data_IF_844667613939
#
_entry.id   IF_844667613939
#
_cell.length_a   1.000
_cell.length_b   1.000
_cell.length_c   1.000
_cell.angle_alpha   90.00
_cell.angle_beta   90.00
_cell.angle_gamma   90.00
#
_symmetry.space_group_name_H-M   'P 1'
#
loop_
_entity.id
_entity.type
_entity.pdbx_description
1 polymer ?
#
# COMPACT_ATOMS: atom_id res chain seq x y z
N UNK A 1 6.45 36.32 -1.32
CA UNK A 1 7.27 35.22 -1.07
C UNK A 1 6.72 35.13 0.64
N UNK A 2 7.42 33.89 1.17
CA UNK A 2 6.93 34.01 2.45
C UNK A 2 7.94 33.98 3.43
N UNK A 3 7.89 33.65 4.52
CA UNK A 3 8.87 33.42 5.78
C UNK A 3 8.70 32.01 6.33
N UNK A 4 9.28 31.03 6.50
CA UNK A 4 9.29 30.42 8.25
C UNK A 4 9.53 30.89 8.85
N UNK A 5 8.14 30.22 9.71
CA UNK A 5 9.08 30.78 11.55
C UNK A 5 9.17 29.30 11.89
N UNK A 6 10.29 29.50 12.35
CA UNK A 6 10.58 27.72 13.04
C UNK A 6 9.92 27.53 14.81
N UNK A 7 9.77 28.78 15.32
CA UNK A 7 9.38 28.89 16.80
C UNK A 7 7.60 28.06 16.39
N UNK A 8 6.60 28.32 15.77
CA UNK A 8 5.62 27.97 15.47
C UNK A 8 5.36 27.23 14.39
N UNK A 9 5.78 26.82 13.84
CA UNK A 9 6.37 25.88 12.46
C UNK A 9 4.94 26.19 11.62
N UNK A 10 5.11 27.37 11.30
CA UNK A 10 3.98 28.28 10.44
C UNK A 10 4.77 29.06 8.82
N UNK A 11 4.33 29.24 7.80
CA UNK A 11 4.54 29.53 7.13
C UNK A 11 3.60 31.02 6.99
N UNK A 12 4.78 31.48 7.45
CA UNK A 12 3.70 33.51 7.06
C UNK A 12 4.02 34.12 6.24
N UNK A 13 2.94 34.90 5.49
CA UNK A 13 3.36 35.96 4.50
C UNK A 13 4.07 36.96 4.88
N UNK A 14 5.43 37.47 3.95
CA UNK A 14 5.86 38.43 4.31
C UNK A 14 4.46 39.95 4.58
N UNK A 15 4.85 40.83 5.73
CA UNK A 15 4.26 41.63 6.13
C UNK A 15 4.63 42.76 5.02
N UNK A 16 3.65 42.83 3.75
CA UNK A 16 3.89 44.18 2.90
C UNK A 16 2.78 44.08 1.50
N UNK A 17 2.06 42.89 1.77
CA UNK A 17 1.92 42.60 -0.08
C UNK A 17 0.03 42.77 0.22
N UNK A 18 -0.87 44.14 0.45
CA UNK A 18 -1.78 44.24 0.26
C UNK A 18 -1.86 44.05 -1.24
N UNK A 19 -2.63 42.84 -1.71
CA UNK A 19 -3.84 42.77 -2.91
C UNK A 19 -4.76 43.20 -2.74
N UNK A 20 -5.33 44.58 -2.69
CA UNK A 20 -6.34 45.24 -2.53
C UNK A 20 -6.76 44.55 -4.38
N UNK A 21 -7.56 43.26 -4.34
CA UNK A 21 -8.81 43.16 -5.52
C UNK A 21 -9.89 42.45 -4.23
N UNK A 22 -10.84 43.49 -4.24
CA UNK A 22 -11.84 43.18 -3.94
C UNK A 22 -12.68 42.74 -5.24
N UNK A 23 -13.04 41.81 -4.56
CA UNK A 23 -14.67 40.84 -5.70
C UNK A 23 -15.06 39.89 -4.39
N UNK A 24 -15.88 40.28 -3.56
CA UNK A 24 -16.41 39.80 -2.50
C UNK A 24 -17.56 38.57 -2.83
N UNK A 25 -17.95 38.50 -4.15
CA UNK A 25 -18.82 37.77 -4.04
C UNK A 25 -18.52 36.22 -4.86
N UNK A 26 -17.58 35.76 -4.86
CA UNK A 26 -17.43 34.41 -5.22
C UNK A 26 -16.57 33.36 -4.48
N UNK A 27 -15.86 33.87 -3.44
CA UNK A 27 -15.15 33.00 -2.58
C UNK A 27 -15.99 32.91 -1.25
N UNK A 28 -16.62 32.01 -0.83
CA UNK A 28 -17.37 31.63 0.39
C UNK A 28 -15.68 31.50 1.50
N UNK A 29 -16.28 31.86 2.91
CA UNK A 29 -15.20 31.76 3.73
C UNK A 29 -15.21 30.12 4.27
N UNK A 30 -13.79 30.35 5.01
CA UNK A 30 -13.03 28.91 5.07
C UNK A 30 -14.67 28.20 6.29
N UNK A 31 -14.68 28.93 7.15
CA UNK A 31 -15.80 28.43 8.05
C UNK A 31 -16.97 28.25 7.09
N UNK A 32 -17.56 28.69 6.49
CA UNK A 32 -18.78 28.56 6.05
C UNK A 32 -18.28 26.68 5.07
N UNK A 33 -17.66 27.28 4.12
CA UNK A 33 -16.76 25.40 3.82
C UNK A 33 -17.00 24.07 4.53
N UNK A 34 -16.26 24.60 6.18
CA UNK A 34 -16.20 23.79 7.11
C UNK A 34 -17.20 23.12 8.00
N UNK A 35 -18.77 24.41 7.94
CA UNK A 35 -19.91 24.53 9.03
C UNK A 35 -20.78 23.39 8.24
N UNK A 36 -20.29 22.93 6.99
CA UNK A 36 -21.25 22.21 6.13
C UNK A 36 -21.05 20.86 6.40
N UNK A 37 -20.88 19.74 7.58
CA UNK A 37 -20.85 18.34 7.92
C UNK A 37 -21.51 17.75 6.76
N UNK A 38 -21.01 17.63 5.66
CA UNK A 38 -22.08 16.17 4.88
C UNK A 38 -22.07 14.87 5.69
N UNK A 39 -23.14 14.28 5.86
CA UNK A 39 -23.61 12.88 5.83
C UNK A 39 -22.43 12.15 5.60
N UNK A 40 -21.21 11.92 5.87
CA UNK A 40 -20.21 11.48 5.78
C UNK A 40 -20.59 9.51 6.10
N UNK A 41 -21.99 9.12 5.41
CA UNK A 41 -22.25 8.18 6.33
C UNK A 41 -22.69 6.96 4.95
N UNK A 42 -21.58 6.19 5.11
CA UNK A 42 -21.54 4.93 4.70
C UNK A 42 -19.97 5.04 3.79
N UNK A 43 -18.86 5.30 4.15
CA UNK A 43 -18.08 4.23 3.61
C UNK A 43 -16.65 3.94 4.56
N UNK A 44 -16.75 4.02 5.59
CA UNK A 44 -16.16 3.11 6.60
C UNK A 44 -16.25 1.70 6.98
N UNK A 45 -17.50 0.93 6.37
CA UNK A 45 -17.89 -0.24 6.60
C UNK A 45 -17.04 -1.24 5.12
N UNK A 46 -16.81 -0.42 4.02
CA UNK A 46 -16.01 -1.44 3.28
C UNK A 46 -14.26 -1.41 2.92
N UNK A 47 -14.04 -0.56 3.78
CA UNK A 47 -12.46 -0.08 3.59
C UNK A 47 -12.03 -1.28 4.37
N UNK A 48 -12.39 -2.05 5.22
CA UNK A 48 -11.90 -2.78 6.42
C UNK A 48 -11.99 -4.50 5.84
N UNK A 49 -13.34 -4.85 4.47
CA UNK A 49 -13.33 -6.15 3.81
C UNK A 49 -12.14 -5.92 3.13
N UNK A 50 -11.58 -5.01 2.51
CA UNK A 50 -10.89 -4.72 1.25
C UNK A 50 -9.25 -4.96 1.74
N UNK A 51 -9.34 -4.79 2.73
CA UNK A 51 -7.71 -5.02 3.56
C UNK A 51 -7.79 -6.46 4.01
N UNK A 52 -8.75 -7.17 4.09
CA UNK A 52 -8.42 -8.68 4.48
C UNK A 52 -8.72 -9.60 2.91
N UNK A 53 -9.24 -9.05 1.97
CA UNK A 53 -8.75 -9.37 0.99
C UNK A 53 -8.02 -9.40 0.06
N UNK A 54 -7.16 -7.87 0.08
CA UNK A 54 -6.14 -7.81 -0.45
C UNK A 54 -4.98 -8.46 0.47
N UNK A 55 -4.78 -8.61 1.57
CA UNK A 55 -3.76 -9.57 2.60
C UNK A 55 -4.33 -11.32 1.44
N UNK A 56 -5.35 -11.75 1.76
CA UNK A 56 -5.48 -13.07 1.20
C UNK A 56 -5.15 -13.65 -0.42
N UNK A 57 -5.04 -12.15 -1.57
CA UNK A 57 -4.70 -12.12 -2.41
C UNK A 57 -3.22 -11.95 -2.19
N UNK A 58 -2.40 -10.95 -1.44
CA UNK A 58 -1.03 -10.95 -1.42
C UNK A 58 -0.50 -12.60 -0.80
N UNK A 59 -0.91 -13.40 0.22
CA UNK A 59 -0.90 -14.43 0.97
C UNK A 59 -0.94 -15.74 -0.67
N UNK A 60 -1.34 -15.67 -0.99
CA UNK A 60 -2.17 -16.49 -2.39
C UNK A 60 -1.09 -16.29 -3.37
N UNK A 61 -0.30 -15.22 -4.06
CA UNK A 61 0.75 -14.89 -5.01
C UNK A 61 2.23 -15.38 -4.14
N UNK A 62 2.37 -15.23 -2.91
CA UNK A 62 3.52 -15.27 -2.15
C UNK A 62 3.70 -16.78 -2.28
N UNK A 63 2.50 -17.49 -2.29
CA UNK A 63 2.09 -19.45 -1.95
C UNK A 63 2.75 -19.57 -3.63
N UNK A 64 1.92 -18.75 -4.37
CA UNK A 64 1.96 -19.47 -5.61
C UNK A 64 3.59 -19.09 -6.33
N UNK A 65 4.22 -17.79 -6.09
CA UNK A 65 5.41 -17.44 -6.31
C UNK A 65 6.58 -19.04 -6.26
N UNK A 66 6.53 -19.26 -4.44
CA UNK A 66 7.14 -20.46 -4.21
C UNK A 66 6.90 -21.81 -4.36
N UNK A 67 5.62 -21.79 -4.56
CA UNK A 67 5.52 -23.16 -5.05
C UNK A 67 6.21 -23.37 -6.96
N UNK A 68 5.96 -22.05 -7.82
CA UNK A 68 6.60 -22.14 -9.21
C UNK A 68 8.04 -22.46 -9.20
N UNK A 69 8.50 -21.77 -8.08
CA UNK A 69 10.45 -21.55 -7.74
C UNK A 69 10.19 -23.39 -7.48
N UNK A 70 9.87 -23.67 -6.48
CA UNK A 70 9.99 -25.19 -5.96
C UNK A 70 9.83 -25.97 -7.26
N UNK A 71 8.78 -25.77 -7.94
CA UNK A 71 8.40 -27.13 -8.86
C UNK A 71 9.90 -27.09 -10.09
N UNK A 72 10.59 -25.60 -10.13
CA UNK A 72 11.74 -26.21 -10.84
C UNK A 72 12.76 -27.76 -10.59
N UNK A 73 12.76 -28.01 -8.94
CA UNK A 73 13.60 -28.61 -8.23
C UNK A 73 12.55 -29.68 -8.11
N UNK A 74 11.47 -30.01 -7.80
CA UNK A 74 10.78 -30.86 -7.43
C UNK A 74 9.42 -31.35 -7.88
N UNK A 75 9.33 -32.70 -8.46
CA UNK A 75 8.82 -33.04 -8.68
C UNK A 75 7.28 -34.20 -8.90
N UNK A 76 6.11 -34.13 -8.12
CA UNK A 76 5.64 -35.10 -7.72
C UNK A 76 4.75 -35.72 -8.10
N UNK A 77 4.79 -36.99 -8.42
CA UNK A 77 4.09 -37.97 -9.13
C UNK A 77 2.95 -38.55 -8.36
N UNK A 78 1.51 -37.91 -8.84
CA UNK A 78 0.64 -38.80 -7.63
C UNK A 78 0.35 -40.00 -7.53
N UNK A 79 0.16 -40.48 -9.03
CA UNK A 79 -0.25 -42.16 -9.21
C UNK A 79 0.92 -43.13 -8.34
N UNK A 80 1.90 -42.61 -8.76
CA UNK A 80 3.07 -43.55 -7.66
C UNK A 80 3.08 -43.33 -6.33
N UNK A 81 2.68 -42.56 -6.35
CA UNK A 81 2.89 -41.62 -4.68
C UNK A 81 4.80 -40.84 -4.82
N UNK A 82 5.42 -41.30 -5.57
CA UNK A 82 6.45 -40.54 -5.62
C UNK A 82 7.13 -39.20 -6.56
N UNK A 83 8.04 -38.45 -4.79
CA UNK A 83 8.28 -37.57 -4.99
C UNK A 83 10.04 -37.24 -5.56
N UNK A 84 10.02 -36.63 -6.70
CA UNK A 84 11.40 -36.52 -7.34
C UNK A 84 12.27 -35.51 -7.14
N UNK A 85 13.80 -34.96 -6.45
CA UNK A 85 13.97 -33.70 -6.25
C UNK A 85 15.40 -33.69 -7.46
N UNK A 86 15.43 -32.82 -7.66
CA UNK A 86 16.79 -32.90 -8.55
C UNK A 86 17.59 -32.41 -7.45
N UNK A 87 18.87 -32.72 -6.84
CA UNK A 87 19.72 -32.54 -6.02
C UNK A 87 20.98 -31.62 -6.82
N UNK A 88 21.57 -32.08 -7.63
CA UNK A 88 22.60 -31.32 -8.25
C UNK A 88 21.74 -30.05 -8.70
N UNK A 89 20.69 -29.51 -9.16
CA UNK A 89 20.08 -28.02 -9.52
C UNK A 89 19.86 -27.33 -7.98
N UNK A 90 19.60 -28.18 -7.09
CA UNK A 90 19.42 -27.44 -5.66
C UNK A 90 20.58 -27.19 -4.89
N UNK A 91 21.42 -27.51 -5.05
CA UNK A 91 23.26 -27.97 -5.24
C UNK A 91 23.65 -26.03 -5.65
N UNK A 92 23.38 -26.72 -6.91
CA UNK A 92 24.04 -25.45 -7.80
C UNK A 92 23.26 -23.81 -7.35
N UNK A 93 21.96 -23.67 -7.04
CA UNK A 93 21.17 -22.46 -6.45
C UNK A 93 21.65 -22.22 -5.61
N UNK A 94 22.11 -23.31 -4.44
CA UNK A 94 22.59 -22.63 -3.04
C UNK A 94 21.67 -23.48 -1.91
N UNK A 95 20.94 -24.54 -2.32
CA UNK A 95 20.17 -25.39 -1.57
C UNK A 95 20.47 -26.61 -1.24
N UNK A 96 20.03 -26.60 -0.08
CA UNK A 96 20.42 -28.07 0.85
C UNK A 96 19.57 -28.96 0.89
N UNK A 97 19.24 -30.39 0.20
CA UNK A 97 18.50 -31.24 0.65
C UNK A 97 18.60 -32.31 1.74
N UNK A 98 18.22 -32.38 2.61
CA UNK A 98 17.96 -33.32 3.76
C UNK A 98 17.12 -33.98 3.67
N UNK A 99 16.97 -35.09 3.90
CA UNK A 99 16.08 -36.53 3.96
C UNK A 99 16.12 -36.99 5.03
N UNK A 100 14.83 -37.57 6.07
CA UNK A 100 14.56 -37.55 7.51
C UNK A 100 13.98 -39.04 7.19
#
# INVERSE_FOLDING_TARGET
>A
MYIYDEALDMINPLEGYSSEAEQPELLMSLDELCGRQLPMRAEKRRLKSDQSEAMENLVHILISDRLLELSRYVWLDPASKMIRADRSTLEQNGYQLEIF
#
